data_IF_574233950002
#
_entry.id   IF_574233950002
#
_cell.length_a   1.000
_cell.length_b   1.000
_cell.length_c   1.000
_cell.angle_alpha   90.00
_cell.angle_beta   90.00
_cell.angle_gamma   90.00
#
_symmetry.space_group_name_H-M   'P 1'
#
loop_
_entity.id
_entity.type
_entity.pdbx_description
1 polymer ?
#
# COMPACT_ATOMS: atom_id res chain seq x y z
N UNK A 1 -13.20 5.27 1.77
CA UNK A 1 -12.20 6.17 0.43
C UNK A 1 -11.21 5.26 0.41
N UNK A 2 -11.34 5.60 -0.96
CA UNK A 2 -9.49 5.31 -1.17
C UNK A 2 -8.46 5.85 -0.48
N UNK A 3 -7.51 5.86 -0.47
CA UNK A 3 -6.45 6.74 0.21
C UNK A 3 -5.75 7.19 -1.45
N UNK A 4 -5.73 8.22 -1.89
CA UNK A 4 -5.07 9.25 -2.62
C UNK A 4 -3.53 8.75 -3.26
N UNK A 5 -3.41 8.37 -3.97
CA UNK A 5 -1.88 7.39 -4.73
C UNK A 5 -1.04 9.09 -4.89
N UNK A 6 0.35 9.15 -4.27
CA UNK A 6 1.10 10.31 -4.50
C UNK A 6 2.67 9.18 -3.83
N UNK A 7 3.49 9.32 -5.00
CA UNK A 7 4.29 8.56 -5.12
C UNK A 7 5.71 9.34 -4.76
N UNK A 8 5.52 10.59 -4.28
CA UNK A 8 6.37 11.84 -3.78
C UNK A 8 6.73 11.30 -2.15
N UNK A 9 5.45 11.09 -1.92
CA UNK A 9 5.17 10.69 -0.65
C UNK A 9 5.84 9.46 0.71
N UNK A 10 6.45 9.16 -0.81
CA UNK A 10 6.78 7.10 -0.82
C UNK A 10 7.94 6.73 0.71
N UNK A 11 8.74 7.89 0.21
CA UNK A 11 9.59 7.82 1.30
C UNK A 11 9.71 8.11 3.03
N UNK A 12 8.44 9.00 3.01
CA UNK A 12 7.69 8.94 4.37
C UNK A 12 6.89 7.76 5.22
N UNK A 13 6.32 7.81 3.98
CA UNK A 13 5.59 6.14 4.51
C UNK A 13 6.50 5.13 4.72
N UNK A 14 7.55 4.87 4.18
CA UNK A 14 8.68 3.51 4.75
C UNK A 14 9.57 4.12 5.91
N UNK A 15 9.61 5.64 6.28
CA UNK A 15 10.33 5.72 7.43
C UNK A 15 9.08 5.81 8.81
N UNK A 16 8.03 5.89 8.84
CA UNK A 16 6.96 5.97 9.05
C UNK A 16 6.39 4.57 9.63
N UNK A 17 6.65 3.24 8.44
CA UNK A 17 6.18 2.06 8.66
C UNK A 17 7.63 1.66 9.30
N UNK A 18 7.99 1.83 9.16
CA UNK A 18 9.80 1.43 9.84
C UNK A 18 10.35 1.73 11.67
N UNK A 19 9.41 3.09 11.41
CA UNK A 19 9.77 3.47 13.46
C UNK A 19 8.59 2.68 13.76
N UNK A 20 7.61 2.24 13.24
CA UNK A 20 6.23 2.08 13.97
C UNK A 20 6.55 0.37 14.10
N UNK A 21 7.46 -0.31 13.51
CA UNK A 21 7.65 -1.64 13.23
C UNK A 21 9.22 -1.98 14.32
N UNK A 22 10.11 -1.03 14.87
CA UNK A 22 10.84 -0.73 15.80
C UNK A 22 10.07 -1.01 17.13
N UNK A 23 9.09 0.01 17.50
CA UNK A 23 8.18 0.28 18.55
C UNK A 23 7.78 -0.81 18.55
N UNK A 24 6.98 -1.68 17.67
CA UNK A 24 6.02 -3.15 18.19
C UNK A 24 7.15 -3.95 18.44
N UNK A 25 8.36 -4.09 18.17
CA UNK A 25 9.19 -5.39 17.90
C UNK A 25 10.27 -4.91 19.66
N UNK A 26 10.24 -3.84 20.02
CA UNK A 26 11.04 -3.48 21.43
C UNK A 26 11.00 -4.56 22.39
N UNK A 27 9.64 -4.86 23.18
CA UNK A 27 9.51 -5.87 23.55
C UNK A 27 10.15 -6.99 23.93
N UNK A 28 10.13 -7.70 22.47
CA UNK A 28 11.42 -8.86 22.37
C UNK A 28 12.45 -8.56 21.84
N UNK A 29 13.31 -7.56 22.40
CA UNK A 29 14.74 -7.49 21.86
C UNK A 29 14.92 -7.68 20.81
N UNK A 30 14.37 -7.22 19.49
CA UNK A 30 14.06 -7.55 18.16
C UNK A 30 15.54 -6.70 17.91
N UNK A 31 16.20 -7.55 16.76
CA UNK A 31 17.06 -6.42 16.01
C UNK A 31 17.09 -5.63 14.80
N UNK A 32 17.49 -4.32 14.79
CA UNK A 32 17.37 -3.63 13.99
C UNK A 32 17.14 -4.03 12.62
N UNK A 33 15.58 -3.77 11.76
CA UNK A 33 15.26 -3.99 10.98
C UNK A 33 16.27 -3.54 9.48
N UNK A 34 15.90 -4.65 8.80
CA UNK A 34 16.38 -4.58 7.23
C UNK A 34 15.61 -3.84 6.37
N UNK A 35 15.54 -2.66 6.11
CA UNK A 35 14.28 -2.03 4.92
C UNK A 35 15.00 -2.34 3.82
N UNK A 36 13.67 -2.89 3.12
CA UNK A 36 14.08 -3.13 1.60
C UNK A 36 12.53 -2.39 0.67
N UNK A 37 13.20 -1.12 0.01
CA UNK A 37 12.02 -0.47 -0.63
C UNK A 37 11.07 -1.12 -1.85
N UNK A 38 10.01 -1.35 -2.34
CA UNK A 38 9.56 -1.40 -3.20
C UNK A 38 10.00 -0.32 -4.62
N UNK A 39 9.80 -0.57 -5.58
CA UNK A 39 9.16 0.58 -6.83
C UNK A 39 7.88 1.29 -6.60
N UNK A 40 8.22 2.24 -6.39
CA UNK A 40 7.41 3.29 -5.97
C UNK A 40 6.01 3.29 -6.59
N UNK A 41 6.11 2.93 -7.90
CA UNK A 41 4.84 2.55 -8.83
C UNK A 41 5.19 0.90 -9.75
N UNK A 42 3.74 0.70 -10.53
CA UNK A 42 3.67 -0.55 -10.93
C UNK A 42 3.78 -1.62 -10.11
N UNK A 43 4.85 -1.82 -8.80
CA UNK A 43 5.01 -3.24 -7.99
C UNK A 43 4.10 -4.67 -7.91
N UNK A 44 2.67 -4.32 -8.11
CA UNK A 44 2.04 -5.22 -7.80
C UNK A 44 1.35 -6.74 -9.24
N UNK A 45 1.80 -7.20 -8.99
CA UNK A 45 1.77 -8.63 -10.23
C UNK A 45 0.42 -9.29 -9.88
N UNK A 46 -0.12 -9.01 -9.56
CA UNK A 46 -1.70 -9.32 -9.24
C UNK A 46 -2.52 -8.21 -9.07
N UNK A 47 -3.80 -8.09 -9.63
CA UNK A 47 -4.92 -7.11 -8.82
C UNK A 47 -5.93 -7.96 -9.35
N UNK A 48 -7.15 -7.39 -8.20
CA UNK A 48 -8.85 -7.63 -8.09
C UNK A 48 -9.74 -6.87 -8.70
N UNK A 49 -10.63 -6.99 -8.89
CA UNK A 49 -11.52 -5.85 -9.44
C UNK A 49 -12.87 -6.42 -9.43
N UNK A 50 -13.85 -6.13 -8.64
CA UNK A 50 -15.41 -5.94 -9.05
C UNK A 50 -15.56 -5.52 -10.34
N UNK A 51 -16.51 -6.23 -11.33
CA UNK A 51 -17.25 -6.08 -12.43
C UNK A 51 -18.47 -4.99 -11.97
N UNK A 52 -18.61 -4.06 -12.63
CA UNK A 52 -20.06 -2.75 -12.40
C UNK A 52 -20.14 -2.58 -13.97
N UNK A 53 -21.45 -2.56 -14.04
CA UNK A 53 -22.46 -2.50 -15.25
C UNK A 53 -22.70 -0.48 -14.75
N UNK A 54 -22.47 0.14 -15.96
CA UNK A 54 -23.29 0.92 -15.74
C UNK A 54 -23.78 1.57 -17.86
N UNK A 55 -25.30 1.98 -18.28
CA UNK A 55 -25.49 1.84 -19.09
C UNK A 55 -24.97 1.19 -20.47
N UNK A 56 -25.20 0.02 -20.02
CA UNK A 56 -24.58 -1.20 -21.39
C UNK A 56 -23.55 -1.41 -21.19
N UNK A 57 -22.55 -0.88 -20.37
CA UNK A 57 -21.28 -0.45 -20.21
C UNK A 57 -20.76 -1.44 -19.03
N UNK A 58 -19.34 -1.45 -19.36
CA UNK A 58 -18.81 -2.78 -17.90
C UNK A 58 -17.28 -1.92 -17.77
N UNK A 59 -17.16 -1.70 -16.20
CA UNK A 59 -16.12 -1.04 -15.73
C UNK A 59 -15.46 -2.25 -14.81
N UNK A 60 -14.20 -1.90 -14.42
CA UNK A 60 -13.32 -2.20 -12.98
C UNK A 60 -13.75 -1.50 -12.65
N UNK A 61 -13.93 -1.88 -10.51
CA UNK A 61 -14.29 -1.10 -9.94
C UNK A 61 -13.21 -1.52 -8.53
N UNK A 62 -12.23 -1.05 -7.77
CA UNK A 62 -11.92 -1.49 -6.71
C UNK A 62 -12.77 -0.98 -5.61
N UNK A 63 -13.46 0.00 -5.31
CA UNK A 63 -14.54 0.27 -4.17
C UNK A 63 -16.06 -0.41 -4.81
N UNK A 64 -16.84 -0.26 -4.08
CA UNK A 64 -18.37 0.22 -4.32
C UNK A 64 -18.19 1.82 -4.51
N UNK A 65 -19.60 2.03 -5.04
CA UNK A 65 -19.50 3.66 -5.17
C UNK A 65 -19.70 4.28 -3.23
#
# INVERSE_FOLDING_TARGET
MSVPFDPASYDRQLEEKTVRLRELLAPFDAPEPQVFDSPREHYRLRAEFRLWREDQKRYYAMFAP
#
